data_IF_308492081231
#
_entry.id   IF_308492081231
#
_cell.length_a   1.000
_cell.length_b   1.000
_cell.length_c   1.000
_cell.angle_alpha   90.00
_cell.angle_beta   90.00
_cell.angle_gamma   90.00
#
_symmetry.space_group_name_H-M   'P 1'
#
loop_
_entity.id
_entity.type
_entity.pdbx_description
1 polymer ?
#
# COMPACT_ATOMS: atom_id res chain seq x y z
N UNK A 1 -11.90 -6.86 0.99
CA UNK A 1 -11.10 -7.70 0.22
C UNK A 1 -10.21 -7.61 -0.51
N UNK A 2 -9.48 -7.21 -1.13
CA UNK A 2 -8.97 -6.56 -2.46
C UNK A 2 -8.82 -7.75 -3.74
N UNK A 3 -9.29 -7.60 -4.95
CA UNK A 3 -8.74 -8.59 -5.78
C UNK A 3 -7.80 -8.69 -6.48
N UNK A 4 -7.69 -9.90 -7.44
CA UNK A 4 -6.54 -9.80 -7.95
C UNK A 4 -6.35 -8.69 -8.99
N UNK A 5 -7.17 -7.87 -9.69
CA UNK A 5 -7.27 -6.71 -10.35
C UNK A 5 -7.09 -5.33 -9.48
N UNK A 6 -7.38 -5.12 -7.38
CA UNK A 6 -7.65 -4.48 -7.22
C UNK A 6 -6.14 -4.49 -6.50
N UNK A 7 -5.00 -5.66 -6.38
CA UNK A 7 -3.87 -5.69 -6.16
C UNK A 7 -2.99 -5.03 -7.37
N UNK A 8 -3.53 -5.67 -8.94
CA UNK A 8 -3.02 -4.93 -9.91
C UNK A 8 -2.77 -3.45 -9.39
N UNK A 9 -4.37 -2.52 -9.24
CA UNK A 9 -4.21 -1.14 -9.09
C UNK A 9 -3.43 -0.29 -8.35
N UNK A 10 -3.49 -1.26 -7.04
CA UNK A 10 -2.65 -1.13 -5.80
C UNK A 10 -0.81 -0.85 -6.51
N UNK A 11 -0.35 -1.97 -7.01
CA UNK A 11 0.94 -1.91 -8.07
C UNK A 11 1.41 -0.92 -8.56
N UNK A 12 0.48 -0.54 -8.97
CA UNK A 12 0.40 0.70 -10.18
C UNK A 12 0.60 1.70 -9.80
N UNK A 13 -0.29 2.06 -8.42
CA UNK A 13 -0.20 3.75 -7.20
C UNK A 13 0.74 3.45 -6.71
N UNK A 14 1.46 2.39 -5.93
CA UNK A 14 2.37 2.20 -5.28
C UNK A 14 4.15 2.65 -6.23
N UNK A 15 3.85 1.93 -7.45
CA UNK A 15 5.16 1.99 -8.45
C UNK A 15 5.30 3.84 -8.86
N UNK A 16 4.18 4.59 -8.76
CA UNK A 16 4.04 5.79 -9.36
C UNK A 16 4.80 6.85 -8.10
N UNK A 17 4.32 6.35 -6.82
CA UNK A 17 4.34 7.27 -5.65
C UNK A 17 6.11 6.84 -5.33
N UNK A 18 6.35 5.89 -5.62
CA UNK A 18 7.53 5.04 -4.66
C UNK A 18 8.20 4.06 -5.76
N UNK A 19 8.54 4.91 -6.93
CA UNK A 19 9.26 4.04 -8.39
C UNK A 19 10.14 2.87 -7.64
N UNK A 20 10.89 2.97 -7.09
CA UNK A 20 12.15 2.00 -5.95
C UNK A 20 11.07 1.30 -5.04
N UNK A 21 9.94 1.15 -5.09
CA UNK A 21 9.20 -0.07 -3.93
C UNK A 21 9.23 -1.60 -4.95
N UNK A 22 9.70 -2.53 -4.10
CA UNK A 22 9.65 -3.60 -4.01
C UNK A 22 8.15 -4.56 -3.95
N UNK A 23 7.57 -4.62 -5.39
CA UNK A 23 5.77 -4.61 -5.29
C UNK A 23 5.71 -6.14 -5.25
N UNK A 24 6.90 -7.22 -5.02
CA UNK A 24 6.23 -8.27 -4.14
C UNK A 24 5.55 -8.34 -2.63
N UNK A 25 4.49 -8.98 -3.18
CA UNK A 25 3.69 -8.86 -1.48
C UNK A 25 4.36 -9.58 -0.70
N UNK A 26 4.98 -9.49 0.49
CA UNK A 26 5.33 -9.71 1.38
C UNK A 26 4.53 -10.55 2.79
N UNK A 27 4.63 -11.14 2.96
CA UNK A 27 3.86 -11.54 4.68
C UNK A 27 4.01 -10.40 5.52
N UNK A 28 3.06 -10.42 6.14
CA UNK A 28 3.11 -9.50 7.73
C UNK A 28 4.01 -10.39 8.54
N UNK A 29 5.11 -9.22 8.82
CA UNK A 29 5.45 -10.42 10.30
C UNK A 29 5.65 -8.95 11.69
N UNK A 30 5.16 -9.32 12.63
CA UNK A 30 5.11 -8.37 13.34
C UNK A 30 6.33 -7.57 13.91
N UNK A 31 7.45 -8.43 14.04
CA UNK A 31 8.72 -8.08 14.29
C UNK A 31 9.12 -7.01 13.66
N UNK A 32 8.30 -6.71 11.96
CA UNK A 32 8.98 -6.16 10.96
C UNK A 32 7.98 -5.00 10.34
N UNK A 33 7.38 -4.51 11.77
CA UNK A 33 6.04 -3.96 11.00
C UNK A 33 5.89 -2.49 10.07
N UNK A 34 6.88 -1.77 10.59
CA UNK A 34 7.12 -0.43 10.17
C UNK A 34 8.43 -0.68 8.70
N UNK A 35 9.20 -2.19 8.47
CA UNK A 35 9.25 -1.93 7.37
C UNK A 35 9.07 -1.11 5.90
N UNK A 36 10.28 -0.66 5.57
CA UNK A 36 9.91 0.54 4.55
C UNK A 36 10.13 -0.30 2.83
N UNK A 37 9.71 0.45 1.90
CA UNK A 37 9.99 0.13 0.54
C UNK A 37 9.54 -1.00 -0.45
N UNK A 38 8.67 -1.68 1.09
CA UNK A 38 8.23 -4.00 0.46
C UNK A 38 6.69 -3.24 0.88
N UNK A 39 5.92 -3.88 -0.20
CA UNK A 39 4.41 -4.46 0.04
C UNK A 39 4.38 -5.38 0.81
N UNK A 40 2.98 -5.17 2.02
CA UNK A 40 3.00 -6.20 3.19
C UNK A 40 1.39 -6.57 2.72
N UNK A 41 1.35 -8.08 2.33
CA UNK A 41 -0.07 -8.13 2.44
C UNK A 41 -0.70 -9.13 3.72
N UNK A 42 -1.50 -8.72 4.55
CA UNK A 42 -2.49 -9.45 5.35
C UNK A 42 -3.46 -10.54 4.40
N UNK A 43 -2.99 -11.81 4.41
CA UNK A 43 -3.95 -12.39 3.78
C UNK A 43 -5.22 -13.01 4.37
N UNK A 44 -6.30 -12.97 3.78
CA UNK A 44 -7.43 -13.06 3.89
C UNK A 44 -8.32 -14.76 4.37
N UNK A 45 -9.37 -14.72 4.92
CA UNK A 45 -9.79 -16.25 4.78
C UNK A 45 -10.37 -17.46 3.51
N UNK A 46 -10.03 -16.60 2.11
CA UNK A 46 -9.93 -16.61 1.23
C UNK A 46 -8.80 -16.92 0.44
N UNK A 47 -8.25 -18.37 -0.05
CA UNK A 47 -7.09 -18.14 -0.61
C UNK A 47 -6.90 -17.79 -1.69
N UNK A 48 -5.48 -16.90 -1.88
CA UNK A 48 -5.33 -15.83 -2.97
C UNK A 48 -5.88 -14.94 -2.79
N UNK A 49 -7.39 -13.82 -2.15
CA UNK A 49 -7.01 -12.59 -1.72
C UNK A 49 -6.28 -12.30 -0.43
N UNK A 50 -5.86 -11.01 -0.37
CA UNK A 50 -5.75 -10.29 0.77
C UNK A 50 -6.73 -9.59 1.41
N UNK A 51 -7.13 -9.98 2.98
CA UNK A 51 -7.82 -8.70 3.51
C UNK A 51 -7.54 -7.16 3.51
N UNK A 52 -6.05 -7.11 3.78
CA UNK A 52 -5.26 -5.58 3.54
C UNK A 52 -3.83 -5.81 2.71
N UNK A 53 -3.55 -4.98 2.19
CA UNK A 53 -2.27 -4.49 1.52
C UNK A 53 -2.28 -3.35 2.19
N UNK A 54 -0.75 -2.88 2.40
CA UNK A 54 0.09 -1.92 3.33
C UNK A 54 1.58 -1.79 2.77
N UNK A 55 1.95 -0.28 2.62
CA UNK A 55 3.56 -0.22 2.77
C UNK A 55 3.61 1.16 3.47
N UNK A 56 4.87 1.30 4.03
CA UNK A 56 5.35 1.97 4.81
C UNK A 56 6.67 2.97 4.23
N UNK A 57 6.51 4.29 4.09
CA UNK A 57 7.54 5.34 3.13
C UNK A 57 7.82 6.22 4.18
N UNK A 58 8.65 6.37 4.61
CA UNK A 58 9.31 7.07 5.26
C UNK A 58 9.59 8.63 4.40
N UNK A 59 9.34 9.95 5.08
CA UNK A 59 9.43 11.49 4.46
C UNK A 59 9.17 11.61 3.10
N UNK A 60 7.23 10.82 3.30
CA UNK A 60 6.78 11.10 1.94
C UNK A 60 6.89 12.45 1.67
N UNK A 61 6.61 12.90 0.32
CA UNK A 61 6.89 14.18 -0.01
C UNK A 61 5.31 14.92 -0.27
N UNK A 62 4.71 15.89 -0.22
CA UNK A 62 4.04 16.27 -0.71
C UNK A 62 2.96 16.25 -2.21
N UNK A 63 4.14 16.02 -3.00
CA UNK A 63 3.99 16.02 -4.22
C UNK A 63 3.81 14.28 -4.29
N UNK A 64 4.61 13.26 -3.31
CA UNK A 64 3.63 11.97 -3.31
C UNK A 64 2.22 11.84 -2.87
N UNK A 65 2.03 12.23 -2.03
CA UNK A 65 0.48 12.21 -1.17
C UNK A 65 -0.32 12.96 -2.07
N UNK A 66 -0.09 13.90 -2.99
CA UNK A 66 -0.84 14.35 -3.94
C UNK A 66 -1.29 13.09 -5.12
N UNK A 67 -0.11 12.69 -5.35
CA UNK A 67 -0.35 11.41 -6.64
C UNK A 67 -1.26 10.36 -5.87
N UNK A 68 -0.72 10.19 -5.19
CA UNK A 68 -1.35 8.97 -3.99
C UNK A 68 -3.07 9.24 -4.34
N UNK A 69 -3.58 10.29 -3.67
CA UNK A 69 -4.78 10.56 -3.73
C UNK A 69 -5.90 11.11 -5.22
N UNK A 70 -4.89 11.52 -5.98
CA UNK A 70 -5.66 11.38 -7.19
C UNK A 70 -5.47 10.45 -8.09
N UNK A 71 -4.41 9.23 -7.73
CA UNK A 71 -4.39 8.06 -8.26
C UNK A 71 -5.44 6.84 -8.05
N UNK A 72 -6.01 7.16 -6.30
CA UNK A 72 -6.71 6.33 -5.70
C UNK A 72 -8.07 6.44 -5.80
N UNK A 73 -8.19 8.31 -6.20
CA UNK A 73 -9.75 8.15 -6.43
C UNK A 73 -10.12 7.57 -7.89
N UNK A 74 -9.30 7.63 -8.88
CA UNK A 74 -9.59 7.52 -10.02
C UNK A 74 -9.59 5.88 -10.07
N UNK A 75 -8.67 4.85 -9.38
CA UNK A 75 -8.59 3.38 -9.89
C UNK A 75 -8.76 2.71 -8.55
N UNK A 76 -9.48 3.32 -7.00
CA UNK A 76 -9.55 2.48 -5.88
C UNK A 76 -10.24 3.76 -5.09
N UNK A 77 -11.27 3.83 -5.87
CA UNK A 77 -12.16 4.64 -4.59
C UNK A 77 -12.68 4.70 -3.57
N UNK A 78 -12.47 5.02 -2.24
CA UNK A 78 -12.65 4.66 -1.17
C UNK A 78 -11.86 3.07 -0.53
N UNK A 79 -11.04 2.60 -0.85
CA UNK A 79 -10.22 1.64 -0.65
C UNK A 79 -9.20 2.12 -0.07
N UNK A 80 -8.38 2.77 0.11
CA UNK A 80 -7.26 3.14 0.79
C UNK A 80 -7.49 4.02 2.12
N UNK A 81 -6.32 4.05 3.26
CA UNK A 81 -6.34 5.12 4.06
C UNK A 81 -5.17 5.26 4.31
N UNK A 82 -4.72 6.49 4.97
CA UNK A 82 -3.39 6.45 5.45
C UNK A 82 -3.27 6.96 6.56
N UNK A 83 -2.06 6.09 7.72
CA UNK A 83 -1.63 6.54 8.81
C UNK A 83 -0.25 7.08 9.40
N UNK A 84 0.14 7.93 10.11
CA UNK A 84 1.06 8.20 10.35
C UNK A 84 1.51 8.01 11.56
N UNK A 85 2.91 7.71 11.00
CA UNK A 85 4.27 7.40 12.83
C UNK A 85 5.18 7.72 12.50
N UNK A 86 4.94 9.18 13.35
CA UNK A 86 6.11 9.82 13.02
C UNK A 86 6.81 10.35 11.62
N UNK A 87 7.72 10.27 11.08
CA UNK A 87 8.40 10.23 10.13
C UNK A 87 7.94 9.20 8.82
N UNK A 88 7.40 8.11 9.51
CA UNK A 88 6.74 7.20 8.40
C UNK A 88 5.80 7.46 8.24
N UNK A 89 4.98 7.20 7.06
CA UNK A 89 3.25 7.42 6.16
C UNK A 89 3.08 6.22 5.91
N UNK A 90 2.18 5.06 6.43
CA UNK A 90 1.94 3.91 5.87
C UNK A 90 0.33 3.98 5.17
N UNK A 91 0.35 3.34 3.98
CA UNK A 91 -0.13 3.64 3.17
C UNK A 91 -1.08 2.40 2.77
N UNK A 92 -2.62 2.18 3.04
CA UNK A 92 -3.25 1.17 3.81
C UNK A 92 -4.37 1.27 2.97
N UNK A 93 -4.66 0.02 1.56
CA UNK A 93 -5.52 -0.93 1.19
C UNK A 93 -6.54 -1.67 1.68
N UNK A 94 -8.12 -1.80 1.12
CA UNK A 94 -8.97 -2.84 1.76
C UNK A 94 -9.86 -3.01 1.08
#
# INVERSE_FOLDING_TARGET
MLSSQDIEQVNRILKRIVPSIMLSVQNYNPDQELREGIVIGIPGKKKGFNEMVYTNIENITPWQLKTFDTMVKKFLPNKSTIEQHGTITRIIFK
#
